data_IF_325941492038
#
_entry.id   IF_325941492038
#
_cell.length_a   1.000
_cell.length_b   1.000
_cell.length_c   1.000
_cell.angle_alpha   90.00
_cell.angle_beta   90.00
_cell.angle_gamma   90.00
#
_symmetry.space_group_name_H-M   'P 1'
#
loop_
_entity.id
_entity.type
_entity.pdbx_description
1 polymer ?
#
# COMPACT_ATOMS: atom_id res chain seq x y z
N UNK A 1 -12.67 -15.68 16.50
CA UNK A 1 -13.21 -14.52 15.43
C UNK A 1 -12.24 -13.95 14.87
N UNK A 2 -12.14 -13.93 13.18
CA UNK A 2 -11.32 -13.18 12.63
C UNK A 2 -11.10 -11.37 13.06
N UNK A 3 -10.01 -11.60 13.25
CA UNK A 3 -9.69 -9.77 13.69
C UNK A 3 -9.42 -8.88 12.41
N UNK A 4 -10.56 -8.28 12.29
CA UNK A 4 -10.88 -7.72 11.04
C UNK A 4 -9.98 -5.89 11.17
N UNK A 5 -9.57 -5.63 10.14
CA UNK A 5 -8.88 -4.41 10.67
C UNK A 5 -9.15 -2.99 9.91
N UNK A 6 -9.62 -3.63 8.78
CA UNK A 6 -10.15 -2.47 7.67
C UNK A 6 -11.32 -3.63 7.02
N UNK A 7 -12.57 -2.95 6.79
CA UNK A 7 -13.73 -3.29 5.85
C UNK A 7 -14.29 -2.21 5.12
N UNK A 8 -14.56 -2.91 3.80
CA UNK A 8 -16.13 -2.27 3.22
C UNK A 8 -17.11 -2.63 3.06
N UNK A 9 -17.82 -2.19 3.04
CA UNK A 9 -19.66 -2.49 3.01
C UNK A 9 -20.32 -1.71 1.97
N UNK A 10 -20.55 -2.69 0.81
CA UNK A 10 -21.00 -2.60 -0.40
C UNK A 10 -20.55 -1.15 -1.01
N UNK A 11 -19.34 -0.99 -0.88
CA UNK A 11 -18.64 0.54 -1.78
C UNK A 11 -19.33 0.41 -3.24
N UNK A 12 -20.12 1.90 -3.27
CA UNK A 12 -20.25 1.58 -5.23
C UNK A 12 -19.38 3.17 -4.80
N UNK A 13 -19.04 3.46 -6.17
CA UNK A 13 -18.94 4.81 -7.00
C UNK A 13 -19.28 4.96 -8.17
N UNK A 14 -19.55 5.49 -8.63
CA UNK A 14 -20.66 6.17 -10.25
C UNK A 14 -19.52 7.26 -10.63
N UNK A 15 -19.63 7.85 -11.83
CA UNK A 15 -19.13 8.83 -12.36
C UNK A 15 -20.08 9.03 -13.82
N UNK A 16 -21.11 9.66 -13.47
CA UNK A 16 -22.42 9.75 -14.60
C UNK A 16 -22.54 8.34 -14.75
N UNK A 17 -22.79 7.77 -15.93
CA UNK A 17 -23.38 6.84 -16.53
C UNK A 17 -22.32 4.96 -16.05
N UNK A 18 -21.36 5.65 -15.67
CA UNK A 18 -19.99 4.63 -15.44
C UNK A 18 -19.58 4.21 -13.82
N UNK A 19 -20.44 2.80 -13.27
CA UNK A 19 -19.99 2.12 -12.25
C UNK A 19 -18.82 1.83 -11.97
N UNK A 20 -17.73 2.75 -10.94
CA UNK A 20 -16.35 2.01 -11.23
C UNK A 20 -16.16 1.06 -10.15
N UNK A 21 -17.02 1.70 -8.78
CA UNK A 21 -16.29 0.50 -8.07
C UNK A 21 -18.51 -0.48 -7.79
N UNK A 22 -18.62 -1.05 -8.09
CA UNK A 22 -19.80 -1.82 -7.50
C UNK A 22 -19.92 -2.59 -6.52
N UNK A 23 -20.76 -2.68 -5.52
CA UNK A 23 -21.25 -3.16 -3.91
C UNK A 23 -19.67 -4.31 -3.81
N UNK A 24 -18.94 -3.15 -3.65
CA UNK A 24 -17.63 -3.89 -2.84
C UNK A 24 -17.47 -3.78 -1.50
N UNK A 25 -17.43 -5.60 -0.98
CA UNK A 25 -17.77 -5.66 0.19
C UNK A 25 -15.84 -6.43 0.52
N UNK A 26 -14.69 -5.72 1.11
CA UNK A 26 -13.49 -6.25 1.48
C UNK A 26 -13.11 -6.32 2.75
N UNK A 27 -12.74 -7.40 3.54
CA UNK A 27 -11.73 -7.22 4.73
C UNK A 27 -10.62 -7.83 5.12
N UNK A 28 -9.75 -6.99 5.35
CA UNK A 28 -8.26 -7.38 5.61
C UNK A 28 -8.32 -7.61 7.07
N UNK A 29 -7.82 -8.78 7.47
CA UNK A 29 -7.30 -9.08 8.70
C UNK A 29 -6.18 -8.22 9.41
N UNK A 30 -5.92 -8.77 10.51
CA UNK A 30 -4.83 -8.20 11.47
C UNK A 30 -3.55 -9.29 10.93
N UNK A 31 -2.60 -8.57 10.27
CA UNK A 31 -1.30 -8.69 9.97
C UNK A 31 -1.49 -9.64 8.78
N UNK A 32 -2.47 -9.36 7.75
CA UNK A 32 -2.65 -10.25 6.52
C UNK A 32 -1.73 -9.41 5.13
N UNK A 33 -1.17 -10.59 4.84
CA UNK A 33 -0.90 -10.27 3.29
C UNK A 33 -1.52 -10.81 2.27
N UNK A 34 -2.71 -8.98 1.90
CA UNK A 34 -3.81 -9.15 1.39
C UNK A 34 -3.71 -8.89 -0.31
N UNK A 35 -4.13 -9.07 -1.62
CA UNK A 35 -3.69 -8.96 -2.37
C UNK A 35 -4.54 -8.51 -3.44
N UNK A 36 -5.24 -7.41 -3.97
CA UNK A 36 -6.29 -6.99 -4.69
C UNK A 36 -5.58 -6.80 -5.89
N UNK A 37 -6.06 -8.31 -7.10
CA UNK A 37 -5.67 -8.29 -8.18
C UNK A 37 -6.89 -7.72 -9.24
N UNK A 38 -6.80 -7.68 -10.57
CA UNK A 38 -8.00 -7.34 -11.80
C UNK A 38 -7.29 -6.51 -12.84
N UNK A 39 -7.97 -6.98 -14.09
CA UNK A 39 -7.65 -6.40 -15.03
C UNK A 39 -7.63 -4.98 -15.07
N UNK A 40 -7.10 -4.42 -16.32
CA UNK A 40 -6.52 -2.86 -16.38
C UNK A 40 -8.58 -2.27 -16.23
N UNK A 41 -8.84 -1.53 -15.42
CA UNK A 41 -10.09 -0.51 -15.28
C UNK A 41 -11.02 -1.32 -14.71
N UNK A 42 -10.50 -2.50 -13.85
CA UNK A 42 -11.37 -3.32 -13.22
C UNK A 42 -11.62 -2.36 -11.69
N UNK A 43 -11.17 -1.43 -11.38
CA UNK A 43 -11.92 -0.56 -10.30
C UNK A 43 -10.59 -0.48 -9.42
N UNK A 44 -9.67 -0.86 -9.40
CA UNK A 44 -8.42 -1.37 -8.31
C UNK A 44 -8.45 0.59 -7.92
N UNK A 45 -7.83 1.27 -8.55
CA UNK A 45 -7.54 2.47 -8.19
C UNK A 45 -8.58 3.37 -7.26
N UNK A 46 -9.66 2.98 -8.31
CA UNK A 46 -11.09 3.94 -7.95
C UNK A 46 -11.34 3.29 -6.15
N UNK A 47 -10.76 1.91 -5.91
CA UNK A 47 -11.29 1.62 -4.79
C UNK A 47 -9.81 1.70 -3.30
N UNK A 48 -9.05 2.33 -3.85
CA UNK A 48 -7.95 2.93 -3.22
C UNK A 48 -7.94 4.18 -2.40
N UNK A 49 -8.66 4.69 -3.77
CA UNK A 49 -8.84 6.16 -3.58
C UNK A 49 -9.86 6.31 -2.65
N UNK A 50 -10.96 5.15 -2.83
CA UNK A 50 -11.84 5.21 -1.61
C UNK A 50 -11.40 5.03 -0.21
N UNK A 51 -11.06 3.97 -0.13
CA UNK A 51 -10.26 3.53 1.31
C UNK A 51 -9.22 5.06 1.70
N UNK A 52 -8.69 5.34 1.50
CA UNK A 52 -7.68 6.39 1.65
C UNK A 52 -8.71 7.36 1.67
N UNK A 53 -9.88 8.02 1.04
CA UNK A 53 -10.83 9.59 1.26
C UNK A 53 -10.03 10.42 0.23
N UNK A 54 -9.33 10.03 -0.75
CA UNK A 54 -8.77 10.84 -1.64
C UNK A 54 -9.90 11.30 -2.56
N UNK A 55 -11.42 10.07 -2.60
CA UNK A 55 -12.06 9.79 -3.00
C UNK A 55 -13.90 9.32 -2.22
N UNK A 56 -14.24 10.59 -1.78
CA UNK A 56 -15.71 9.68 -1.45
C UNK A 56 -16.70 8.76 -2.26
N UNK A 57 -16.86 7.91 -1.64
CA UNK A 57 -17.73 6.83 -2.03
C UNK A 57 -19.13 7.44 -2.62
N UNK A 58 -20.00 6.97 -3.38
CA UNK A 58 -21.28 6.92 -3.64
C UNK A 58 -22.66 6.64 -2.74
N UNK A 59 -22.18 5.19 -2.77
CA UNK A 59 -22.69 5.15 -1.55
C UNK A 59 -22.03 3.68 -0.73
N UNK A 60 -22.12 3.15 0.46
CA UNK A 60 -21.59 2.08 1.37
C UNK A 60 -20.18 2.83 2.34
N UNK A 61 -19.43 2.05 3.22
CA UNK A 61 -18.79 2.69 3.78
C UNK A 61 -17.85 2.05 3.96
N UNK A 62 -16.53 2.61 4.60
CA UNK A 62 -15.02 1.92 5.35
C UNK A 62 -14.82 2.32 6.70
N UNK A 63 -15.02 1.00 7.06
CA UNK A 63 -14.27 0.95 8.81
C UNK A 63 -13.07 0.49 8.85
N UNK A 64 -11.99 1.02 9.82
CA UNK A 64 -11.11 1.14 10.19
C UNK A 64 -10.92 0.24 11.84
N UNK A 65 -10.57 -0.84 11.74
CA UNK A 65 -10.35 -0.88 13.52
C UNK A 65 -11.85 -0.79 14.43
N UNK A 66 -12.61 -0.97 13.25
CA UNK A 66 -14.54 -1.21 13.98
C UNK A 66 -15.19 0.34 13.86
N UNK A 67 -14.50 1.34 13.20
CA UNK A 67 -14.59 2.88 13.37
C UNK A 67 -15.28 2.97 11.91
N UNK A 68 -16.32 3.67 11.78
CA UNK A 68 -16.76 4.46 10.28
C UNK A 68 -15.78 5.55 10.35
N UNK A 69 -14.94 5.21 9.44
CA UNK A 69 -14.14 6.70 8.86
C UNK A 69 -14.19 6.91 7.12
N UNK A 70 -15.84 7.00 6.82
CA UNK A 70 -15.80 7.10 5.42
C UNK A 70 -16.11 8.60 5.16
N UNK A 71 -16.40 9.59 6.44
CA UNK A 71 -16.41 10.85 5.94
C UNK A 71 -15.05 11.25 6.67
N UNK A 72 -14.01 10.76 7.03
CA UNK A 72 -12.50 11.29 7.69
C UNK A 72 -11.94 11.70 6.03
N UNK A 73 -11.36 12.34 6.55
CA UNK A 73 -9.78 13.04 5.15
C UNK A 73 -8.89 12.60 5.08
N UNK A 74 -8.21 12.26 4.59
CA UNK A 74 -6.93 11.38 4.42
C UNK A 74 -5.99 11.55 5.13
N UNK A 75 -5.90 12.65 5.19
CA UNK A 75 -4.81 13.15 6.74
C UNK A 75 -5.04 12.14 8.15
N UNK A 76 -6.51 12.39 8.25
CA UNK A 76 -7.05 11.56 9.60
C UNK A 76 -6.99 9.80 9.54
N UNK A 77 -7.11 9.47 8.59
CA UNK A 77 -7.38 8.19 8.22
C UNK A 77 -5.29 7.73 8.47
N UNK A 78 -4.58 8.80 7.92
CA UNK A 78 -3.03 8.50 8.29
C UNK A 78 -3.14 8.17 9.51
N UNK A 79 -3.55 9.28 10.35
CA UNK A 79 -3.47 9.45 12.09
C UNK A 79 -4.12 8.19 12.87
N UNK A 80 -4.92 7.78 12.36
CA UNK A 80 -5.96 6.50 12.33
C UNK A 80 -4.90 5.16 12.30
N UNK A 81 -3.69 5.04 11.57
CA UNK A 81 -2.94 3.90 11.12
C UNK A 81 -3.17 3.40 9.74
N UNK A 82 -3.87 3.97 8.78
CA UNK A 82 -4.69 3.59 7.61
C UNK A 82 -3.22 4.89 6.28
N UNK A 83 -1.99 4.07 5.96
CA UNK A 83 -1.50 4.24 4.96
C UNK A 83 -1.25 4.07 4.13
N UNK A 84 -1.08 4.71 2.99
CA UNK A 84 -0.69 4.61 1.69
C UNK A 84 0.89 5.09 0.99
N UNK A 85 1.50 4.21 0.34
CA UNK A 85 2.88 4.22 -0.46
C UNK A 85 2.07 5.49 -1.18
N UNK A 86 2.88 6.30 -1.56
CA UNK A 86 2.79 7.34 -2.51
C UNK A 86 3.66 7.22 -3.55
N UNK A 87 3.56 7.85 -4.76
CA UNK A 87 4.32 7.50 -6.08
C UNK A 87 5.47 8.32 -5.98
N UNK A 88 7.16 7.47 -6.55
CA UNK A 88 8.23 7.98 -6.21
C UNK A 88 8.54 9.59 -6.42
N UNK A 89 7.41 10.34 -7.13
CA UNK A 89 7.65 11.62 -7.70
C UNK A 89 7.32 12.35 -6.13
N UNK A 90 7.03 11.76 -5.38
CA UNK A 90 6.33 12.31 -4.27
C UNK A 90 7.63 12.50 -3.38
N UNK A 91 9.10 11.69 -3.40
CA UNK A 91 9.97 12.01 -2.38
C UNK A 91 10.18 13.59 -2.58
N UNK A 92 11.25 13.80 -1.30
CA UNK A 92 11.79 15.05 -1.30
C UNK A 92 13.29 14.52 -2.15
N UNK A 93 13.39 15.53 -3.09
CA UNK A 93 14.53 14.92 -3.97
C UNK A 93 15.90 15.56 -3.28
N UNK A 94 15.91 16.65 -2.76
CA UNK A 94 16.99 16.94 -1.93
C UNK A 94 17.23 16.69 -0.38
N UNK A 95 16.34 15.79 0.19
CA UNK A 95 16.52 15.85 1.64
C UNK A 95 17.37 14.20 1.36
N UNK A 96 18.01 13.62 2.51
CA UNK A 96 18.61 12.13 2.54
C UNK A 96 17.73 11.35 3.29
N UNK A 97 17.97 9.98 3.04
CA UNK A 97 16.79 9.04 3.42
C UNK A 97 16.72 9.27 4.94
N UNK A 98 18.11 9.46 5.67
CA UNK A 98 17.97 9.28 7.00
C UNK A 98 17.29 11.02 7.33
N UNK A 99 16.82 12.64 6.74
CA UNK A 99 16.43 13.28 6.97
C UNK A 99 14.94 13.26 6.35
N UNK A 100 14.69 12.61 5.67
CA UNK A 100 12.97 11.89 5.18
C UNK A 100 12.65 11.77 6.12
N UNK A 101 13.33 10.40 6.68
CA UNK A 101 12.81 9.45 8.09
C UNK A 101 12.64 10.28 9.04
N UNK A 102 13.23 10.73 9.29
CA UNK A 102 13.32 11.97 10.75
C UNK A 102 12.32 12.65 10.23
N UNK A 103 11.56 13.24 9.12
CA UNK A 103 10.60 14.63 9.27
C UNK A 103 9.55 13.43 9.10
N UNK A 104 9.22 12.36 8.76
CA UNK A 104 8.38 11.03 9.18
C UNK A 104 8.09 10.46 10.56
N UNK A 105 9.37 10.59 10.86
CA UNK A 105 9.28 9.74 12.59
C UNK A 105 8.65 10.85 13.77
N UNK A 106 9.26 12.02 13.62
CA UNK A 106 9.15 13.52 13.89
C UNK A 106 7.72 13.62 14.12
N UNK A 107 6.69 13.37 13.21
CA UNK A 107 5.63 13.95 12.70
C UNK A 107 4.64 13.33 13.50
N UNK A 108 5.25 11.65 13.95
CA UNK A 108 4.08 11.01 14.47
C UNK A 108 4.35 11.50 16.05
N UNK A 109 5.48 11.96 16.89
CA UNK A 109 5.49 12.28 17.58
C UNK A 109 5.56 14.02 18.27
N UNK A 110 5.33 14.39 19.13
CA UNK A 110 4.96 15.05 19.90
C UNK A 110 5.88 16.82 19.33
N UNK A 111 7.01 15.80 18.57
CA UNK A 111 8.14 16.55 18.54
C UNK A 111 8.46 17.53 16.92
N UNK A 112 6.96 17.34 16.28
CA UNK A 112 6.75 18.18 15.44
C UNK A 112 6.48 19.94 15.95
N UNK A 113 5.78 19.37 17.26
CA UNK A 113 5.44 20.66 17.45
C UNK A 113 6.83 21.63 18.28
N UNK A 114 7.65 21.04 18.47
CA UNK A 114 9.04 21.70 19.08
C UNK A 114 9.87 21.89 17.61
N UNK A 115 9.38 23.06 16.81
CA UNK A 115 9.84 23.32 15.29
C UNK A 115 11.18 24.00 15.73
N UNK A 116 11.82 24.22 16.84
CA UNK A 116 12.93 25.03 17.15
C UNK A 116 13.53 23.86 17.68
N UNK A 117 13.78 22.73 17.82
CA UNK A 117 14.83 22.06 18.37
C UNK A 117 15.03 20.73 16.92
N UNK A 118 16.61 21.27 16.70
CA UNK A 118 17.11 20.50 15.83
C UNK A 118 16.50 18.89 15.63
N UNK A 119 16.39 18.52 14.68
CA UNK A 119 15.36 16.89 14.35
C UNK A 119 16.79 16.05 15.24
N UNK A 120 18.46 16.03 15.46
CA UNK A 120 19.27 14.83 15.99
C UNK A 120 19.45 14.63 16.91
N UNK A 121 18.64 15.58 18.03
CA UNK A 121 18.93 15.60 19.61
C UNK A 121 18.06 14.57 20.01
N UNK A 122 16.84 13.88 19.47
CA UNK A 122 16.21 13.06 20.13
C UNK A 122 16.88 11.68 20.11
N UNK A 123 17.10 10.81 21.09
CA UNK A 123 18.29 9.52 20.79
C UNK A 123 16.73 8.61 20.23
N UNK A 124 15.17 8.84 20.54
CA UNK A 124 14.78 7.76 20.18
C UNK A 124 14.01 7.81 18.75
N UNK A 125 14.18 9.56 18.20
CA UNK A 125 13.70 9.27 16.91
C UNK A 125 15.38 9.12 16.22
N UNK A 126 16.58 9.23 16.70
CA UNK A 126 17.54 9.05 15.62
C UNK A 126 17.72 7.38 15.83
N UNK A 127 17.37 6.50 16.82
CA UNK A 127 17.72 5.03 17.26
C UNK A 127 16.76 4.42 16.10
N UNK A 128 15.09 5.09 15.92
CA UNK A 128 14.15 4.61 15.28
C UNK A 128 14.48 4.89 13.78
N UNK A 129 14.72 5.64 13.25
CA UNK A 129 15.39 5.94 12.00
C UNK A 129 16.64 5.09 11.33
N UNK A 130 17.88 4.89 12.31
CA UNK A 130 18.69 4.03 12.06
C UNK A 130 18.19 2.23 11.76
N UNK A 131 16.86 1.85 12.91
CA UNK A 131 16.55 0.84 12.88
C UNK A 131 15.51 0.78 11.15
N UNK A 132 14.65 1.74 10.51
CA UNK A 132 14.46 1.66 9.85
C UNK A 132 15.72 1.85 8.43
N UNK A 133 16.20 2.57 8.26
CA UNK A 133 17.12 2.74 7.85
C UNK A 133 17.98 1.11 7.13
N UNK A 134 18.45 0.13 8.06
CA UNK A 134 18.79 -1.19 7.81
C UNK A 134 17.65 -1.89 7.76
N UNK A 135 16.71 -2.09 8.35
CA UNK A 135 14.93 -2.99 7.65
C UNK A 135 15.09 -2.39 6.20
N UNK A 136 14.91 -1.72 5.69
CA UNK A 136 14.95 -1.15 4.03
C UNK A 136 16.30 -1.09 3.56
N UNK A 137 17.26 -1.66 4.48
CA UNK A 137 18.69 -1.70 3.47
C UNK A 137 19.16 -0.26 2.94
N UNK A 138 19.10 0.77 3.38
CA UNK A 138 19.16 2.26 2.80
C UNK A 138 20.88 2.55 3.78
N UNK A 139 20.84 1.80 4.76
CA UNK A 139 21.89 1.99 5.58
C UNK A 139 23.50 3.00 4.81
N UNK A 140 24.17 2.52 3.59
CA UNK A 140 24.74 3.13 2.89
C UNK A 140 24.70 4.14 1.95
N UNK A 141 22.72 4.40 2.01
CA UNK A 141 22.73 5.37 0.77
C UNK A 141 21.86 6.34 2.17
N UNK A 142 21.96 6.44 3.95
CA UNK A 142 21.88 7.46 4.86
C UNK A 142 22.07 8.71 4.16
N UNK A 143 23.03 9.38 3.83
CA UNK A 143 23.60 11.05 3.78
C UNK A 143 23.44 11.50 2.23
N UNK A 144 23.23 10.22 1.17
CA UNK A 144 23.30 10.85 -0.06
C UNK A 144 21.82 11.53 -0.41
N UNK A 145 21.71 12.52 -1.39
CA UNK A 145 20.64 12.93 -1.30
C UNK A 145 19.74 11.78 -2.53
N UNK A 146 18.49 12.27 -2.02
CA UNK A 146 16.94 11.07 -2.76
C UNK A 146 17.09 11.07 -3.83
N UNK A 147 17.88 11.95 -4.71
CA UNK A 147 17.55 11.97 -6.27
C UNK A 147 18.97 11.14 -7.01
N UNK A 148 19.82 11.31 -6.15
CA UNK A 148 20.99 10.28 -6.44
C UNK A 148 21.00 8.86 -6.37
N UNK A 149 20.07 8.21 -5.48
CA UNK A 149 19.57 6.42 -4.98
C UNK A 149 19.52 6.10 -6.83
N UNK A 150 19.86 4.72 -7.07
CA UNK A 150 19.11 4.14 -7.52
C UNK A 150 17.55 3.46 -7.59
N UNK A 151 16.67 3.92 -8.42
CA UNK A 151 15.34 3.96 -8.29
C UNK A 151 14.92 2.59 -7.30
N UNK A 152 15.17 1.42 -7.51
CA UNK A 152 14.66 0.61 -6.26
C UNK A 152 15.40 0.95 -4.83
N UNK A 153 16.00 1.69 -4.66
CA UNK A 153 16.26 2.33 -3.21
C UNK A 153 15.57 3.55 -3.30
N UNK A 154 15.00 4.10 -3.52
CA UNK A 154 13.82 5.09 -3.81
C UNK A 154 12.76 4.72 -3.43
N UNK A 155 12.53 3.35 -4.10
CA UNK A 155 11.28 2.70 -3.47
C UNK A 155 11.01 1.65 -2.49
N UNK A 156 12.17 1.46 -2.05
CA UNK A 156 12.20 1.00 -0.56
C UNK A 156 12.22 2.11 0.59
N UNK A 157 12.89 3.43 0.21
CA UNK A 157 12.62 4.79 1.12
C UNK A 157 11.03 5.02 0.84
N UNK A 158 10.37 4.94 -0.15
CA UNK A 158 8.98 5.41 0.06
C UNK A 158 8.10 4.31 0.76
N UNK A 159 8.76 2.70 0.93
CA UNK A 159 7.84 1.96 1.66
C UNK A 159 8.18 2.53 3.59
N UNK A 160 9.16 2.79 3.39
CA UNK A 160 10.24 2.79 5.02
C UNK A 160 9.48 4.01 5.05
N UNK A 161 9.14 5.24 4.57
CA UNK A 161 8.65 6.73 5.13
C UNK A 161 7.39 6.18 5.44
N UNK A 162 6.36 5.37 4.94
CA UNK A 162 4.84 4.78 4.93
C UNK A 162 5.26 4.21 6.32
N UNK A 163 6.20 2.75 6.62
CA UNK A 163 6.33 2.28 7.30
C UNK A 163 6.53 2.87 8.98
N UNK A 164 7.65 4.44 8.80
CA UNK A 164 7.89 5.13 9.98
C UNK A 164 6.53 5.59 10.17
N UNK A 165 5.32 5.71 9.75
CA UNK A 165 4.24 6.38 10.26
C UNK A 165 3.18 5.02 11.37
N UNK A 166 4.05 3.92 10.89
CA UNK A 166 3.36 2.78 12.28
C UNK A 166 2.18 2.33 11.92
N UNK A 167 2.29 1.81 10.77
CA UNK A 167 0.70 1.63 10.03
C UNK A 167 -0.21 0.70 10.49
N UNK A 168 -1.30 0.46 11.12
CA UNK A 168 -2.17 -0.92 10.78
C UNK A 168 -2.51 -1.63 9.52
N UNK A 169 -2.62 -0.84 8.72
CA UNK A 169 -2.93 -1.12 7.26
C UNK A 169 -2.02 -0.25 6.75
N UNK A 170 -0.98 -1.05 5.62
CA UNK A 170 -0.42 -0.79 4.36
C UNK A 170 -0.98 -0.66 3.44
N UNK A 171 -1.28 0.41 2.41
CA UNK A 171 -1.66 -0.02 0.87
C UNK A 171 -0.32 0.42 0.10
N UNK A 172 -0.27 -1.08 -0.48
CA UNK A 172 0.86 -0.81 -1.38
C UNK A 172 0.37 -0.51 -2.99
N UNK A 173 0.62 -0.21 -3.95
CA UNK A 173 0.10 0.39 -4.85
C UNK A 173 1.22 0.02 -6.18
N UNK A 174 0.98 -1.08 -6.67
CA UNK A 174 2.17 -1.48 -7.85
C UNK A 174 3.75 -1.13 -6.72
N UNK A 175 4.42 -1.78 -5.73
CA UNK A 175 5.66 -1.01 -5.20
C UNK A 175 6.58 -1.30 -6.08
N UNK A 176 6.23 -3.06 -6.76
CA UNK A 176 7.36 -3.20 -7.87
C UNK A 176 7.45 -2.79 -9.35
N UNK A 177 6.50 -1.51 -9.79
CA UNK A 177 6.87 -1.08 -10.99
C UNK A 177 7.47 -0.50 -11.63
N UNK A 178 7.93 -1.06 -12.42
CA UNK A 178 9.64 0.16 -13.13
C UNK A 178 10.69 -0.30 -12.20
N UNK A 179 10.83 -1.20 -11.53
CA UNK A 179 11.74 -1.88 -10.52
C UNK A 179 12.13 -2.90 -11.39
N UNK A 180 13.90 -2.85 -12.07
CA UNK A 180 14.32 -3.96 -12.66
C UNK A 180 13.79 -5.26 -11.89
N UNK A 181 13.72 -6.48 -12.70
CA UNK A 181 12.92 -7.96 -12.49
C UNK A 181 13.92 -8.43 -11.45
N UNK A 182 15.64 -8.24 -11.30
CA UNK A 182 16.18 -8.53 -10.86
C UNK A 182 16.05 -8.24 -8.89
N UNK A 183 15.21 -6.81 -8.82
CA UNK A 183 15.47 -6.31 -7.57
C UNK A 183 13.51 -6.50 -7.01
N UNK A 184 12.55 -6.46 -7.77
CA UNK A 184 11.52 -6.94 -7.46
C UNK A 184 11.37 -7.57 -6.37
N UNK A 185 11.42 -8.59 -6.21
CA UNK A 185 11.60 -9.79 -5.37
C UNK A 185 11.84 -9.13 -3.69
N UNK A 186 13.12 -8.80 -3.44
CA UNK A 186 13.46 -8.32 -2.66
C UNK A 186 12.67 -7.37 -2.24
N UNK A 187 12.26 -6.59 -2.99
CA UNK A 187 10.81 -5.18 -2.25
C UNK A 187 10.08 -6.03 -1.54
N UNK A 188 9.00 -7.29 -2.54
CA UNK A 188 8.74 -7.52 -1.60
C UNK A 188 8.94 -8.53 -0.73
N UNK A 189 9.93 -8.72 -0.64
CA UNK A 189 10.65 -10.03 0.67
C UNK A 189 10.36 -8.67 1.45
N UNK A 190 11.23 -7.50 2.19
CA UNK A 190 11.41 -6.39 2.60
C UNK A 190 9.76 -6.64 3.01
N UNK A 191 8.95 -6.13 2.88
CA UNK A 191 7.26 -5.95 2.46
C UNK A 191 6.97 -7.17 3.13
N UNK A 192 6.99 -8.15 3.35
CA UNK A 192 6.85 -9.29 3.60
C UNK A 192 7.57 -9.63 4.91
N UNK A 193 8.80 -9.15 5.33
CA UNK A 193 9.04 -9.10 6.69
C UNK A 193 8.89 -8.32 7.62
N UNK A 194 8.03 -7.72 7.39
CA UNK A 194 6.94 -6.58 8.29
C UNK A 194 6.60 -7.04 9.46
N UNK A 195 6.67 -6.60 10.50
CA UNK A 195 5.90 -6.63 11.87
C UNK A 195 4.60 -7.66 12.06
N UNK A 196 4.20 -8.47 12.15
CA UNK A 196 2.86 -9.25 12.13
C UNK A 196 1.44 -8.31 12.56
N UNK A 197 1.55 -8.01 13.13
CA UNK A 197 0.81 -6.62 13.58
C UNK A 197 0.30 -5.58 12.55
N UNK A 198 1.09 -5.27 11.47
CA UNK A 198 1.32 -4.32 10.17
C UNK A 198 0.28 -5.65 9.15
N UNK A 199 -0.57 -4.73 8.83
CA UNK A 199 -1.12 -5.42 7.92
C UNK A 199 -1.10 -5.10 6.45
N UNK A 200 -0.99 -5.67 5.13
CA UNK A 200 -0.75 -4.98 4.00
C UNK A 200 -1.76 -5.28 3.16
N UNK A 201 -2.36 -4.77 2.13
CA UNK A 201 -3.04 -4.50 1.01
C UNK A 201 -1.95 -4.46 -0.21
N UNK A 202 -1.84 -5.34 -0.87
CA UNK A 202 -0.90 -5.02 -2.05
C UNK A 202 -2.06 -4.64 -3.42
N UNK A 203 -1.70 -3.94 -4.30
CA UNK A 203 -2.20 -4.01 -5.45
C UNK A 203 -1.30 -4.29 -6.63
N UNK A 204 -1.06 -5.47 -7.00
CA UNK A 204 -0.18 -5.93 -8.35
C UNK A 204 -0.92 -6.29 -9.24
N UNK A 205 0.18 -6.32 -10.55
CA UNK A 205 -0.24 -7.00 -11.61
C UNK A 205 0.59 -8.05 -12.04
N UNK A 206 1.54 -8.53 -11.83
CA UNK A 206 2.70 -9.65 -11.65
C UNK A 206 2.17 -10.53 -10.64
N UNK A 207 1.59 -11.73 -11.63
CA UNK A 207 1.25 -12.95 -10.86
C UNK A 207 1.83 -13.61 -9.82
N UNK A 208 3.36 -13.88 -10.30
CA UNK A 208 4.28 -14.64 -9.46
C UNK A 208 4.90 -13.71 -8.31
N UNK A 209 4.65 -12.63 -8.40
CA UNK A 209 5.03 -11.33 -7.14
C UNK A 209 3.95 -11.54 -6.01
N UNK A 210 2.44 -11.38 -6.40
CA UNK A 210 1.28 -11.83 -5.97
C UNK A 210 1.16 -12.99 -5.40
N UNK A 211 1.41 -14.51 -6.15
CA UNK A 211 1.34 -15.51 -5.32
C UNK A 211 2.42 -16.11 -4.59
N UNK A 212 3.69 -15.67 -4.86
CA UNK A 212 4.50 -15.29 -3.88
C UNK A 212 4.64 -14.70 -2.08
N UNK A 213 3.49 -13.64 -2.38
CA UNK A 213 3.31 -12.74 -1.30
C UNK A 213 2.47 -12.74 -0.19
N UNK A 214 1.22 -13.24 -0.81
CA UNK A 214 -0.44 -12.72 -0.37
C UNK A 214 -0.30 -14.23 -0.06
N UNK A 215 -0.72 -14.25 1.04
CA UNK A 215 -1.68 -15.25 1.70
C UNK A 215 -3.50 -15.22 1.62
N UNK A 216 -3.96 -14.03 0.86
CA UNK A 216 -5.25 -14.10 0.75
C UNK A 216 -5.44 -13.25 -0.76
N UNK A 217 -6.26 -13.09 -1.66
CA UNK A 217 -6.21 -12.45 -3.03
C UNK A 217 -7.65 -12.08 -3.43
N UNK A 218 -8.17 -11.38 -3.59
CA UNK A 218 -9.65 -10.45 -4.27
C UNK A 218 -9.00 -9.86 -5.36
N UNK A 219 -10.01 -11.08 -6.01
CA UNK A 219 -9.86 -10.93 -8.04
C UNK A 219 -11.33 -9.50 -7.99
N UNK A 220 -10.93 -8.14 -8.67
CA UNK A 220 -11.82 -7.42 -9.02
C UNK A 220 -11.83 -7.11 -10.19
N UNK A 221 -13.32 -7.21 -10.38
CA UNK A 221 -13.39 -7.45 -12.62
C UNK A 221 -14.82 -6.01 -12.39
N UNK A 222 -15.07 -5.47 -13.42
CA UNK A 222 -15.97 -4.27 -13.87
C UNK A 222 -16.56 -3.84 -12.58
N UNK A 223 -15.31 -3.71 -11.34
CA UNK A 223 -15.92 -2.73 -10.17
C UNK A 223 -16.03 -3.14 -9.21
N UNK A 224 -16.59 -4.77 -9.12
CA UNK A 224 -17.20 -5.92 -8.23
C UNK A 224 -15.87 -7.02 -8.13
N UNK A 225 -16.20 -7.46 -6.62
CA UNK A 225 -15.34 -8.87 -6.58
C UNK A 225 -15.93 -9.50 -7.45
N UNK A 226 -14.89 -10.41 -7.90
CA UNK A 226 -15.22 -11.52 -8.48
C UNK A 226 -15.52 -12.72 -7.59
N UNK A 227 -13.99 -12.91 -6.98
CA UNK A 227 -13.59 -14.78 -6.30
C UNK A 227 -12.47 -13.75 -5.22
N UNK A 228 -12.17 -14.74 -4.02
CA UNK A 228 -11.59 -14.00 -2.94
C UNK A 228 -11.27 -15.03 -2.38
N UNK A 229 -10.07 -15.62 -2.35
CA UNK A 229 -9.68 -16.89 -1.35
C UNK A 229 -7.63 -17.12 -1.32
N UNK A 230 -7.43 -18.08 -0.75
CA UNK A 230 -6.05 -18.59 -0.47
C UNK A 230 -5.00 -18.45 -2.03
N UNK A 231 -3.79 -17.93 -2.47
CA UNK A 231 -3.30 -18.17 -4.00
C UNK A 231 -3.83 -19.63 -4.39
N UNK A 232 -3.98 -20.77 -4.07
CA UNK A 232 -4.01 -22.07 -4.73
C UNK A 232 -5.42 -21.82 -5.23
N UNK A 233 -6.39 -21.56 -4.58
CA UNK A 233 -7.80 -21.63 -5.15
C UNK A 233 -8.05 -20.36 -6.16
N UNK A 234 -7.55 -19.34 -6.21
CA UNK A 234 -6.97 -18.32 -6.98
C UNK A 234 -6.83 -18.75 -8.06
N UNK A 235 -5.57 -19.31 -8.35
CA UNK A 235 -4.82 -19.85 -9.08
C UNK A 235 -5.30 -20.99 -10.11
N UNK A 236 -6.06 -21.67 -9.16
CA UNK A 236 -7.14 -22.91 -9.91
C UNK A 236 -8.23 -22.25 -10.07
N UNK A 237 -8.67 -21.72 -10.00
CA UNK A 237 -10.19 -20.47 -10.56
C UNK A 237 -10.51 -20.97 -11.67
N UNK A 238 -11.11 -20.98 -12.24
CA UNK A 238 -11.37 -20.91 -13.86
C UNK A 238 -11.86 -19.61 -15.00
N UNK A 239 -13.19 -19.26 -14.00
CA UNK A 239 -13.14 -17.77 -14.43
C UNK A 239 -12.08 -16.70 -13.91
N UNK A 240 -11.25 -16.26 -13.12
CA UNK A 240 -9.76 -15.94 -13.39
C UNK A 240 -9.22 -16.30 -14.28
N UNK A 241 -8.68 -17.64 -14.35
CA UNK A 241 -8.36 -17.92 -15.77
C UNK A 241 -8.52 -17.35 -17.02
N UNK A 242 -9.89 -17.07 -17.33
CA UNK A 242 -10.60 -16.66 -18.31
C UNK A 242 -10.10 -14.99 -18.46
N UNK A 243 -10.79 -14.53 -16.96
CA UNK A 243 -10.37 -12.96 -17.25
C UNK A 243 -8.53 -12.37 -17.32
N UNK A 244 -7.80 -13.19 -16.92
CA UNK A 244 -6.37 -12.95 -17.27
C UNK A 244 -6.12 -13.81 -18.55
N UNK A 245 -6.62 -14.93 -19.24
CA UNK A 245 -6.13 -15.33 -20.82
C UNK A 245 -6.72 -14.49 -21.53
N UNK A 246 -8.24 -14.29 -21.25
CA UNK A 246 -8.85 -13.33 -22.35
C UNK A 246 -8.02 -11.68 -22.76
N UNK A 247 -6.72 -10.98 -21.92
CA UNK A 247 -6.64 -10.50 -22.32
C UNK A 247 -4.76 -10.67 -23.34
N UNK A 248 -4.28 -11.75 -23.51
CA UNK A 248 -3.24 -12.05 -24.27
C UNK A 248 -3.63 -12.16 -25.82
N UNK A 249 -4.74 -11.13 -26.25
CA UNK A 249 -4.50 -11.34 -27.92
C UNK A 249 -4.77 -9.56 -28.19
N UNK A 250 -3.95 -8.66 -28.56
CA UNK A 250 -4.11 -7.98 -29.78
C UNK A 250 -3.48 -8.63 -30.74
N UNK A 251 -4.00 -9.61 -31.87
CA UNK A 251 -3.16 -10.13 -33.04
C UNK A 251 -2.47 -8.97 -33.98
N UNK A 252 -1.91 -8.95 -33.97
CA UNK A 252 -0.95 -7.70 -35.06
C UNK A 252 -1.26 -8.76 -36.57
N UNK A 253 -2.36 -8.11 -37.01
CA UNK A 253 -2.45 -8.30 -38.42
C UNK A 253 -1.79 -6.97 -39.36
#
# INVERSE_FOLDING_TARGET
MTDVVLRTHSLVKRFGGITATNNVSLEVTRGARHALIGPNGAGKTTLINQLTGVMPPTSGRVELLGEDITALAPHKRVALGLVRTFQINQLFNTLTPLQSLAVAVSSRHDAARRWWQPLGRDATIAAECEGLLEQFRLTEHADRATKELPYGKRRLLEIALAVALKPKVLLLDEPAAGVPAAERADILATVAALPADVSVLLIEHDMDLVFSFANRITVLVNGGVLTEGPPDAIAADPEVKAVYLGQTEPAHG
#
